data_IF_182658914197
#
_entry.id   IF_182658914197
#
_cell.length_a   1.000
_cell.length_b   1.000
_cell.length_c   1.000
_cell.angle_alpha   90.00
_cell.angle_beta   90.00
_cell.angle_gamma   90.00
#
_symmetry.space_group_name_H-M   'P 1'
#
loop_
_entity.id
_entity.type
_entity.pdbx_description
1 polymer ?
#
# COMPACT_ATOMS: atom_id res chain seq x y z
N UNK A 1 27.35 32.15 -10.18
CA UNK A 1 28.32 31.12 -10.25
C UNK A 1 26.75 30.26 -10.67
N UNK A 2 26.93 30.09 -11.70
CA UNK A 2 25.61 28.55 -11.83
C UNK A 2 26.22 27.53 -11.96
N UNK A 3 25.46 26.69 -11.38
CA UNK A 3 26.31 25.13 -11.38
C UNK A 3 25.45 24.47 -12.61
N UNK A 4 26.39 24.44 -13.70
CA UNK A 4 25.74 23.38 -15.10
C UNK A 4 25.45 22.35 -14.75
N UNK A 5 24.54 21.68 -14.41
CA UNK A 5 24.65 20.28 -13.92
C UNK A 5 24.66 19.50 -15.54
N UNK A 6 26.19 18.88 -15.31
CA UNK A 6 25.60 18.03 -16.61
C UNK A 6 24.53 17.01 -16.49
N UNK A 7 23.54 17.23 -17.53
CA UNK A 7 22.80 16.99 -18.26
C UNK A 7 23.34 15.30 -19.31
N UNK A 8 25.03 14.91 -18.86
CA UNK A 8 25.40 14.46 -19.50
C UNK A 8 25.54 12.89 -18.89
N UNK A 9 24.48 12.10 -20.36
CA UNK A 9 24.50 10.74 -20.08
C UNK A 9 23.69 9.86 -19.46
N UNK A 10 22.31 10.18 -18.70
CA UNK A 10 21.56 9.23 -18.90
C UNK A 10 20.75 9.15 -19.74
N UNK A 11 21.20 8.06 -21.20
CA UNK A 11 20.13 7.82 -22.27
C UNK A 11 18.88 7.19 -22.13
N UNK A 12 18.30 7.25 -23.15
CA UNK A 12 16.94 5.95 -22.78
C UNK A 12 17.44 4.52 -22.92
N UNK A 13 18.55 4.69 -23.17
CA UNK A 13 18.91 3.06 -23.02
C UNK A 13 19.28 2.66 -21.27
N UNK A 14 19.79 3.68 -20.98
CA UNK A 14 20.48 3.57 -19.54
C UNK A 14 19.67 3.15 -18.62
N UNK A 15 18.52 4.35 -18.64
CA UNK A 15 17.56 4.04 -17.78
C UNK A 15 16.38 2.58 -18.52
N UNK A 16 16.34 2.76 -19.35
CA UNK A 16 15.59 0.90 -19.69
C UNK A 16 15.97 -0.19 -19.10
N UNK A 17 17.43 0.16 -19.27
CA UNK A 17 18.23 -1.36 -19.01
C UNK A 17 18.53 -1.27 -17.40
N UNK A 18 18.57 -0.40 -17.06
CA UNK A 18 18.70 -0.32 -15.33
C UNK A 18 16.79 -0.79 -15.04
N UNK A 19 15.67 -0.12 -15.47
CA UNK A 19 15.16 -0.61 -14.68
C UNK A 19 14.15 -2.07 -15.75
N UNK A 20 14.63 -2.85 -16.80
CA UNK A 20 14.41 -4.04 -16.97
C UNK A 20 15.34 -5.08 -15.88
N UNK A 21 16.79 -4.47 -15.18
CA UNK A 21 16.95 -5.43 -14.63
C UNK A 21 16.65 -5.33 -13.22
N UNK A 22 15.92 -4.47 -12.70
CA UNK A 22 14.57 -4.64 -11.23
C UNK A 22 13.72 -4.94 -11.62
N UNK A 23 13.17 -5.32 -12.96
CA UNK A 23 11.94 -5.98 -12.94
C UNK A 23 12.62 -7.68 -13.10
N UNK A 24 13.80 -7.76 -13.09
CA UNK A 24 14.04 -9.22 -13.27
C UNK A 24 13.80 -9.81 -11.73
N UNK A 25 14.44 -8.61 -11.21
CA UNK A 25 14.54 -9.24 -9.83
C UNK A 25 13.74 -8.98 -8.85
N UNK A 26 12.90 -8.22 -9.45
CA UNK A 26 11.04 -8.53 -8.51
C UNK A 26 10.58 -9.58 -8.96
N UNK A 27 10.93 -10.71 -9.95
CA UNK A 27 10.10 -11.70 -10.56
C UNK A 27 11.10 -12.21 -9.82
N UNK A 28 12.53 -12.29 -9.70
CA UNK A 28 13.35 -13.48 -8.54
C UNK A 28 13.08 -13.31 -6.93
N UNK A 29 12.45 -11.98 -6.59
CA UNK A 29 11.93 -11.68 -5.36
C UNK A 29 10.86 -12.53 -5.24
N UNK A 30 10.04 -12.57 -6.31
CA UNK A 30 8.91 -13.73 -6.23
C UNK A 30 9.21 -15.00 -6.36
N UNK A 31 9.97 -15.39 -6.86
CA UNK A 31 10.25 -16.77 -6.55
C UNK A 31 10.81 -17.19 -4.77
N UNK A 32 11.88 -16.30 -4.75
CA UNK A 32 12.29 -16.44 -3.26
C UNK A 32 11.57 -16.24 -2.23
N UNK A 33 10.39 -15.87 -2.55
CA UNK A 33 9.36 -15.31 -1.16
C UNK A 33 7.97 -16.21 -1.49
N UNK A 34 8.11 -17.38 -2.29
CA UNK A 34 7.28 -18.32 -2.88
C UNK A 34 6.37 -18.71 -1.98
N UNK A 35 7.05 -19.36 -1.03
CA UNK A 35 6.25 -20.17 0.50
C UNK A 35 5.96 -19.25 1.02
N UNK A 36 6.28 -18.27 1.42
CA UNK A 36 5.29 -16.98 2.37
C UNK A 36 4.52 -16.73 1.47
N UNK A 37 4.18 -16.23 0.13
CA UNK A 37 3.12 -15.95 -0.64
C UNK A 37 2.29 -16.78 -0.80
N UNK A 38 2.70 -18.47 -0.69
CA UNK A 38 1.78 -19.60 -0.33
C UNK A 38 1.05 -19.83 0.39
N UNK A 39 1.62 -19.00 1.98
CA UNK A 39 0.67 -19.10 2.86
C UNK A 39 -0.30 -18.02 3.19
N UNK A 40 -0.18 -17.10 2.57
CA UNK A 40 -1.33 -16.22 2.44
C UNK A 40 -2.63 -16.46 2.15
N UNK A 41 -3.79 -15.94 2.60
CA UNK A 41 -4.62 -15.68 2.40
C UNK A 41 -5.11 -15.30 1.07
N UNK A 42 -5.66 -16.06 0.03
CA UNK A 42 -5.78 -15.75 -1.22
C UNK A 42 -6.72 -14.42 -1.62
N UNK A 43 -6.80 -13.82 -0.79
CA UNK A 43 -7.40 -12.49 -0.72
C UNK A 43 -5.84 -11.42 -0.65
N UNK A 44 -5.30 -11.96 -0.09
CA UNK A 44 -3.96 -10.81 0.17
C UNK A 44 -2.91 -11.43 -0.75
N UNK A 45 -3.41 -12.19 -2.00
CA UNK A 45 -1.92 -12.56 -2.12
C UNK A 45 -1.16 -12.00 -3.71
N UNK A 46 -2.01 -11.09 -4.44
CA UNK A 46 -1.95 -10.11 -5.41
C UNK A 46 -1.17 -8.67 -4.74
N UNK A 47 -1.64 -8.61 -3.13
CA UNK A 47 -0.88 -7.51 -2.37
C UNK A 47 -0.12 -7.83 -2.20
N UNK A 48 0.88 -8.96 -1.43
CA UNK A 48 1.86 -9.78 -1.03
C UNK A 48 2.73 -9.61 -1.92
N UNK A 49 2.46 -10.08 -3.37
CA UNK A 49 3.26 -10.18 -4.62
C UNK A 49 4.18 -8.31 -4.80
N UNK A 50 2.53 -7.19 -4.96
CA UNK A 50 2.96 -6.34 -4.93
C UNK A 50 4.34 -5.42 -4.04
N UNK A 51 3.52 -5.61 -2.85
CA UNK A 51 4.81 -5.21 -1.67
C UNK A 51 6.09 -6.16 -1.94
N UNK A 52 6.63 -6.95 -2.32
CA UNK A 52 7.77 -7.86 -2.80
C UNK A 52 8.48 -6.73 -3.84
N UNK A 53 7.67 -6.07 -5.36
CA UNK A 53 7.97 -5.66 -5.81
C UNK A 53 8.61 -4.56 -5.28
N UNK A 54 7.43 -3.54 -4.39
CA UNK A 54 7.89 -2.16 -4.14
C UNK A 54 9.19 -2.52 -2.66
N UNK A 55 9.40 -3.04 -2.51
CA UNK A 55 10.59 -2.95 -1.60
C UNK A 55 11.70 -3.68 -2.28
N UNK A 56 12.28 -4.68 -3.35
CA UNK A 56 13.06 -4.43 -4.55
C UNK A 56 13.41 -3.03 -4.82
N UNK A 57 12.34 -2.23 -5.47
CA UNK A 57 12.34 -1.48 -5.74
C UNK A 57 12.76 -0.13 -5.17
N UNK A 58 11.83 -0.42 -3.65
CA UNK A 58 13.14 0.68 -2.55
C UNK A 58 14.56 0.31 -2.12
N UNK A 59 14.93 -0.49 -2.31
CA UNK A 59 16.62 -1.38 -2.18
C UNK A 59 17.26 -0.65 -3.52
N UNK A 60 17.31 0.10 -4.53
CA UNK A 60 17.88 0.55 -5.64
C UNK A 60 17.95 1.88 -5.49
N UNK A 61 19.20 2.34 -5.58
CA UNK A 61 19.47 3.50 -5.88
C UNK A 61 18.86 3.78 -7.61
N UNK A 62 17.88 4.62 -7.58
CA UNK A 62 16.88 4.85 -9.22
C UNK A 62 17.02 6.77 -9.10
N UNK A 63 17.60 7.56 -7.94
CA UNK A 63 17.34 9.34 -8.31
C UNK A 63 17.73 9.48 -9.66
N UNK A 64 18.87 9.20 -10.07
CA UNK A 64 19.30 9.60 -11.41
C UNK A 64 17.96 9.22 -12.29
N UNK A 65 17.81 8.28 -12.26
CA UNK A 65 16.91 7.71 -13.45
C UNK A 65 15.27 8.26 -13.02
N UNK A 66 15.05 8.41 -11.69
CA UNK A 66 14.07 9.17 -11.91
C UNK A 66 13.84 10.87 -12.11
N UNK A 67 14.78 11.37 -11.92
CA UNK A 67 15.26 13.03 -12.42
C UNK A 67 15.36 13.04 -13.89
N UNK A 68 15.44 11.60 -14.49
CA UNK A 68 15.76 11.98 -16.07
C UNK A 68 14.30 11.14 -16.46
N UNK A 69 13.75 10.82 -15.97
CA UNK A 69 11.78 10.36 -16.25
C UNK A 69 11.17 11.75 -16.23
N UNK A 70 11.28 12.21 -15.00
CA UNK A 70 10.66 13.37 -14.57
C UNK A 70 11.21 14.28 -15.60
N UNK A 71 12.40 14.65 -15.87
CA UNK A 71 12.65 15.83 -17.25
C UNK A 71 11.52 15.59 -18.71
N UNK A 72 11.65 14.14 -19.25
CA UNK A 72 11.13 13.88 -20.17
C UNK A 72 9.82 13.19 -20.18
N UNK A 73 9.28 13.94 -18.96
CA UNK A 73 7.68 13.82 -18.60
C UNK A 73 7.00 12.24 -18.21
N UNK A 74 7.26 11.38 -18.34
CA UNK A 74 7.35 10.08 -17.60
C UNK A 74 7.38 10.25 -16.00
N UNK A 75 6.64 8.75 -15.54
CA UNK A 75 6.14 8.92 -14.37
C UNK A 75 7.93 8.72 -13.61
N UNK A 76 7.84 9.28 -12.48
CA UNK A 76 9.13 9.22 -11.74
C UNK A 76 9.41 8.27 -10.98
N UNK A 77 8.28 7.28 -11.08
CA UNK A 77 8.55 5.85 -10.13
C UNK A 77 8.20 6.18 -7.98
N UNK A 78 7.87 7.77 -8.32
CA UNK A 78 7.87 8.30 -6.74
C UNK A 78 6.63 7.73 -5.72
N UNK A 79 5.60 7.32 -6.48
CA UNK A 79 4.05 6.93 -5.90
C UNK A 79 3.64 5.84 -6.65
N UNK A 80 4.21 4.84 -6.94
CA UNK A 80 4.17 3.63 -7.33
C UNK A 80 3.67 2.18 -6.09
N UNK A 81 3.83 2.41 -5.03
CA UNK A 81 3.63 1.60 -3.69
C UNK A 81 2.37 0.39 -4.31
N UNK A 82 1.29 0.65 -5.01
CA UNK A 82 -0.19 -0.07 -4.91
C UNK A 82 0.18 -0.76 -6.39
N UNK A 83 1.05 -0.63 -6.84
CA UNK A 83 1.13 -1.32 -8.38
C UNK A 83 2.65 -1.33 -9.30
N UNK A 84 3.71 -1.52 -8.24
CA UNK A 84 4.80 -1.01 -8.67
C UNK A 84 5.45 -1.81 -10.20
N UNK A 85 5.36 -3.05 -10.16
CA UNK A 85 5.47 -3.65 -11.52
C UNK A 85 4.88 -3.25 -12.64
N UNK A 86 3.51 -2.90 -12.62
CA UNK A 86 2.66 -2.49 -13.72
C UNK A 86 3.41 -1.10 -14.21
N UNK A 87 3.77 -0.01 -13.03
CA UNK A 87 3.89 1.24 -13.30
C UNK A 87 5.57 1.17 -13.80
N UNK A 88 6.10 -0.01 -13.74
CA UNK A 88 7.76 0.17 -13.79
C UNK A 88 7.40 -0.37 -15.60
N UNK A 89 6.59 -1.56 -16.04
CA UNK A 89 6.33 -1.53 -17.49
C UNK A 89 5.53 -0.84 -18.06
N UNK A 90 5.01 0.28 -17.95
CA UNK A 90 4.35 1.21 -18.88
C UNK A 90 5.61 2.20 -18.64
N UNK A 91 6.50 2.99 -18.18
CA UNK A 91 7.66 3.65 -18.33
C UNK A 91 8.34 2.89 -19.49
N UNK A 92 8.72 2.00 -19.06
CA UNK A 92 9.19 0.27 -19.82
C UNK A 92 8.95 0.60 -21.36
N UNK A 93 7.34 0.41 -21.20
CA UNK A 93 7.04 0.50 -22.92
C UNK A 93 7.35 1.96 -23.90
N UNK A 94 7.02 2.94 -22.80
CA UNK A 94 7.72 4.66 -23.53
C UNK A 94 8.68 4.70 -23.85
N UNK A 95 9.70 3.67 -22.77
CA UNK A 95 10.96 3.95 -23.32
C UNK A 95 11.70 3.34 -24.40
N UNK A 96 11.43 1.71 -24.51
CA UNK A 96 11.73 0.65 -25.20
C UNK A 96 10.77 0.36 -25.92
N UNK A 97 9.65 0.58 -26.70
CA UNK A 97 8.72 0.46 -27.40
C UNK A 97 8.74 -1.27 -28.14
N UNK A 98 9.73 -1.23 -28.41
CA UNK A 98 10.43 -2.15 -28.97
C UNK A 98 10.43 -3.95 -28.34
N UNK A 99 10.77 -3.57 -27.12
CA UNK A 99 11.04 -4.66 -26.33
C UNK A 99 9.80 -4.42 -25.12
N UNK A 100 8.65 -3.80 -25.15
CA UNK A 100 7.23 -4.04 -24.46
C UNK A 100 6.68 -5.42 -24.77
N UNK A 101 7.14 -6.11 -23.60
CA UNK A 101 6.47 -7.34 -23.49
C UNK A 101 4.78 -6.49 -23.18
N UNK A 102 4.04 -7.50 -23.49
CA UNK A 102 2.69 -7.12 -23.06
C UNK A 102 2.75 -6.99 -21.69
N UNK A 103 2.36 -5.95 -21.07
CA UNK A 103 2.06 -5.87 -19.61
C UNK A 103 1.04 -6.76 -18.66
N UNK A 104 1.00 -7.86 -18.87
CA UNK A 104 0.50 -8.79 -17.85
C UNK A 104 1.07 -8.87 -16.72
N UNK A 105 0.45 -7.21 -16.28
CA UNK A 105 0.37 -6.89 -14.44
C UNK A 105 -0.59 -7.81 -14.23
N UNK A 106 -0.11 -8.49 -12.78
CA UNK A 106 -0.97 -8.77 -11.86
C UNK A 106 -1.42 -8.07 -10.96
N UNK A 107 -1.23 -6.87 -11.27
CA UNK A 107 -1.96 -5.55 -9.57
C UNK A 107 -1.66 -4.54 -10.38
N UNK A 108 -2.08 -3.88 -11.52
CA UNK A 108 -2.35 -2.88 -12.29
C UNK A 108 -3.45 -1.35 -11.22
N UNK A 109 -3.07 -0.30 -11.35
CA UNK A 109 -3.74 0.92 -10.67
C UNK A 109 -5.42 0.23 -10.46
N UNK A 110 -6.32 -0.29 -11.11
CA UNK A 110 -7.41 -0.42 -11.09
C UNK A 110 -7.44 -1.29 -10.16
N UNK A 111 -7.00 -2.51 -9.99
CA UNK A 111 -7.24 -3.41 -9.06
C UNK A 111 -6.56 -3.45 -7.94
N UNK A 112 -5.43 -2.44 -7.90
CA UNK A 112 -5.43 -1.70 -6.60
C UNK A 112 -5.86 -0.94 -6.22
N UNK A 113 -6.99 -0.36 -6.91
CA UNK A 113 -7.63 0.15 -5.87
C UNK A 113 -8.94 -0.54 -5.22
N UNK A 114 -9.61 -1.68 -6.02
CA UNK A 114 -10.19 -2.07 -5.97
C UNK A 114 -9.81 -3.26 -5.00
N UNK A 115 -8.83 -3.66 -4.67
CA UNK A 115 -8.51 -4.43 -3.59
C UNK A 115 -8.42 -3.70 -1.98
N UNK A 116 -7.64 -2.31 -2.09
CA UNK A 116 -7.67 -1.58 -1.35
C UNK A 116 -9.39 -1.25 -0.75
N UNK A 117 -10.11 -0.97 -1.62
CA UNK A 117 -11.64 -0.30 -1.00
C UNK A 117 -11.94 -1.94 -0.58
N UNK A 118 -11.99 -3.02 -0.92
CA UNK A 118 -12.33 -4.68 -0.40
C UNK A 118 -11.53 -4.57 0.76
N UNK A 119 -10.02 -4.54 0.93
CA UNK A 119 -9.67 -4.57 2.16
C UNK A 119 -10.18 -3.68 3.26
N UNK A 120 -10.35 -2.42 2.50
CA UNK A 120 -11.24 -1.28 4.27
C UNK A 120 -12.62 -1.49 4.69
N UNK A 121 -13.67 -2.23 3.51
CA UNK A 121 -14.66 -2.93 4.05
C UNK A 121 -14.66 -4.08 4.67
N UNK A 122 -13.62 -4.60 4.77
CA UNK A 122 -13.41 -5.71 5.77
C UNK A 122 -13.01 -5.85 6.70
N UNK A 123 -12.31 -5.04 6.66
CA UNK A 123 -12.13 -4.33 8.15
C UNK A 123 -12.51 -3.38 8.76
N UNK A 124 -13.17 -2.56 8.44
CA UNK A 124 -13.98 -1.31 8.89
C UNK A 124 -15.33 -1.49 8.20
N UNK A 125 -16.00 -2.40 7.99
CA UNK A 125 -17.43 -2.41 7.45
C UNK A 125 -17.75 -1.93 6.40
N UNK A 126 -18.92 -1.30 5.87
CA UNK A 126 -19.83 -0.54 4.84
C UNK A 126 -19.70 0.61 5.64
N UNK A 127 -19.52 1.71 4.50
CA UNK A 127 -20.30 2.99 4.86
C UNK A 127 -21.53 3.50 5.41
N UNK A 128 -21.85 3.53 6.11
CA UNK A 128 -23.54 2.82 6.70
C UNK A 128 -24.25 4.66 5.85
N UNK A 129 -22.94 5.42 5.37
CA UNK A 129 -23.86 7.13 5.42
C UNK A 129 -22.43 7.15 3.56
N UNK A 130 -23.54 7.22 2.84
CA UNK A 130 -22.10 7.63 1.77
C UNK A 130 -21.37 9.14 1.43
N UNK A 131 -20.24 9.19 1.81
CA UNK A 131 -18.82 10.58 1.81
C UNK A 131 -19.09 10.87 3.48
N UNK A 132 -19.31 9.85 4.01
CA UNK A 132 -19.19 10.22 5.60
C UNK A 132 -17.68 9.16 5.81
N UNK A 133 -16.50 10.04 6.45
CA UNK A 133 -15.21 9.21 6.99
C UNK A 133 -15.09 8.13 8.09
N UNK A 134 -15.05 7.27 8.25
CA UNK A 134 -15.09 6.34 9.38
C UNK A 134 -14.41 7.47 10.65
N UNK A 135 -14.98 7.15 11.49
CA UNK A 135 -14.90 7.78 12.66
C UNK A 135 -13.75 6.65 13.73
N UNK A 136 -12.75 6.90 13.67
CA UNK A 136 -11.81 5.99 14.84
C UNK A 136 -11.72 6.86 16.28
N UNK A 137 -11.87 6.30 17.30
CA UNK A 137 -11.87 6.62 18.80
C UNK A 137 -10.67 5.76 19.00
N UNK A 138 -9.98 6.19 20.20
CA UNK A 138 -9.15 5.88 20.82
C UNK A 138 -9.78 5.85 22.40
N UNK A 139 -10.37 3.65 22.47
CA UNK A 139 -10.70 3.31 23.59
C UNK A 139 -9.86 3.45 24.81
N UNK A 140 -10.05 4.25 25.60
CA UNK A 140 -9.25 4.23 27.28
C UNK A 140 -9.98 3.56 28.28
N UNK A 141 -9.33 2.94 29.20
CA UNK A 141 -9.46 2.52 30.37
C UNK A 141 -10.76 3.24 31.65
N UNK A 142 -10.72 4.59 31.03
CA UNK A 142 -11.98 5.41 31.78
C UNK A 142 -13.41 5.37 31.01
N UNK A 143 -13.37 4.57 29.52
CA UNK A 143 -14.75 4.36 28.81
C UNK A 143 -15.25 3.07 29.16
N UNK A 144 -14.18 1.81 29.90
CA UNK A 144 -14.42 1.17 30.50
C UNK A 144 -15.91 1.15 31.78
N UNK A 145 -15.74 2.29 31.95
CA UNK A 145 -16.46 2.69 33.20
C UNK A 145 -17.61 3.12 33.50
N UNK A 146 -18.15 3.91 32.02
CA UNK A 146 -19.43 4.64 31.20
C UNK A 146 -19.90 4.17 30.12
N UNK A 147 -20.96 3.21 30.27
CA UNK A 147 -21.00 2.75 29.12
C UNK A 147 -22.37 3.22 28.12
N UNK A 148 -22.71 3.99 28.71
CA UNK A 148 -23.70 5.67 28.20
C UNK A 148 -22.76 5.93 27.25
N UNK A 149 -21.72 6.19 27.40
CA UNK A 149 -20.84 7.33 26.49
C UNK A 149 -20.54 6.82 25.84
N UNK A 150 -20.00 5.48 25.55
CA UNK A 150 -19.25 4.30 24.67
C UNK A 150 -21.13 4.18 24.04
N UNK A 151 -22.31 4.15 24.52
CA UNK A 151 -23.48 4.11 23.27
C UNK A 151 -23.45 5.00 22.71
N UNK A 152 -23.71 6.67 23.32
CA UNK A 152 -23.84 7.94 23.05
C UNK A 152 -22.87 8.20 21.39
N UNK A 153 -20.97 7.64 21.91
CA UNK A 153 -20.45 7.49 20.97
C UNK A 153 -20.78 6.65 19.42
N UNK A 154 -20.97 5.73 19.67
CA UNK A 154 -21.39 5.01 18.72
C UNK A 154 -23.11 5.67 17.94
N UNK A 155 -24.10 6.08 18.90
CA UNK A 155 -25.09 7.00 18.20
C UNK A 155 -24.71 8.31 16.99
N UNK A 156 -23.60 8.38 17.47
CA UNK A 156 -23.12 9.62 16.98
C UNK A 156 -22.04 9.51 15.42
N UNK A 157 -21.77 8.21 15.10
CA UNK A 157 -21.13 7.68 14.41
C UNK A 157 -20.01 7.23 14.42
N UNK A 158 -19.26 6.80 15.70
CA UNK A 158 -18.10 5.91 15.92
C UNK A 158 -18.56 4.21 15.42
N UNK A 159 -17.75 4.60 13.98
CA UNK A 159 -17.40 3.13 13.73
C UNK A 159 -16.57 2.20 13.99
N UNK A 160 -15.04 2.54 14.39
CA UNK A 160 -14.09 1.92 14.63
C UNK A 160 -13.33 2.20 16.39
N UNK A 161 -13.41 1.35 16.87
CA UNK A 161 -12.53 1.66 18.32
C UNK A 161 -11.03 1.21 18.13
N UNK A 162 -10.60 1.95 18.64
CA UNK A 162 -8.86 1.70 18.56
C UNK A 162 -8.38 1.50 20.28
N UNK A 163 -7.60 -0.01 20.46
CA UNK A 163 -6.57 -0.08 21.49
C UNK A 163 -5.64 -0.04 21.39
N UNK A 164 -4.95 0.88 22.12
CA UNK A 164 -3.57 1.03 22.48
C UNK A 164 -2.97 0.12 23.33
N UNK A 165 -1.96 -1.37 22.57
CA UNK A 165 -1.52 -1.99 23.12
C UNK A 165 -0.07 -1.79 23.29
N UNK A 166 -0.17 -0.56 23.61
CA UNK A 166 1.43 -0.11 24.62
C UNK A 166 0.90 0.36 25.89
N UNK A 167 -0.16 0.63 26.26
CA UNK A 167 -0.61 0.71 27.22
C UNK A 167 -1.27 -0.28 28.06
N UNK A 168 -1.71 -0.64 29.37
CA UNK A 168 -2.28 -1.81 30.25
C UNK A 168 -1.87 -3.03 29.55
N UNK A 169 -2.82 -3.98 30.02
CA UNK A 169 -2.33 -5.63 29.70
C UNK A 169 -3.36 -5.99 29.07
N UNK A 170 -3.27 -7.83 28.15
CA UNK A 170 -4.40 -8.08 27.75
C UNK A 170 -6.01 -8.77 28.28
N UNK A 171 -5.41 -8.52 30.10
CA UNK A 171 -7.12 -8.62 30.72
C UNK A 171 -7.48 -7.65 30.51
N UNK A 172 -6.81 -5.85 30.74
CA UNK A 172 -7.08 -5.01 30.38
C UNK A 172 -8.18 -4.57 28.66
N UNK A 173 -7.26 -4.99 27.65
CA UNK A 173 -7.71 -5.26 26.43
C UNK A 173 -8.90 -5.76 25.79
N UNK A 174 -9.14 -7.10 26.44
CA UNK A 174 -10.35 -8.05 26.43
C UNK A 174 -11.37 -7.45 27.42
N UNK A 175 -11.12 -6.51 28.76
CA UNK A 175 -12.44 -6.20 28.96
C UNK A 175 -13.02 -5.13 28.37
N UNK A 176 -11.75 -3.88 27.64
CA UNK A 176 -12.55 -2.99 26.61
C UNK A 176 -13.44 -3.59 25.80
N UNK A 177 -12.68 -4.47 25.14
CA UNK A 177 -13.65 -5.56 23.69
C UNK A 177 -15.32 -5.89 24.43
N UNK A 178 -15.03 -6.40 25.80
CA UNK A 178 -15.86 -6.74 25.97
C UNK A 178 -17.29 -5.33 25.97
N UNK A 179 -16.70 -4.57 26.74
CA UNK A 179 -17.67 -3.53 26.73
C UNK A 179 -17.87 -2.96 25.32
N UNK A 180 -16.83 -2.90 24.45
CA UNK A 180 -17.73 -2.15 23.39
C UNK A 180 -18.73 -3.16 22.39
N UNK A 181 -18.18 -5.11 22.64
CA UNK A 181 -19.17 -5.91 22.66
C UNK A 181 -20.90 -5.83 23.04
N UNK A 182 -20.77 -5.23 24.58
CA UNK A 182 -21.76 -5.31 25.02
C UNK A 182 -23.01 -4.38 24.54
N UNK A 183 -22.21 -2.49 24.19
CA UNK A 183 -22.88 -1.22 23.68
C UNK A 183 -22.93 -1.62 21.90
N UNK A 184 -22.78 -2.91 21.59
CA UNK A 184 -23.48 -3.11 20.41
C UNK A 184 -24.38 -3.96 19.76
N UNK A 185 -24.61 -4.71 20.88
CA UNK A 185 -25.46 -5.85 20.99
C UNK A 185 -26.99 -5.49 21.07
#
# INVERSE_FOLDING_TARGET
MTRGYAVEAYSHVKVASQLLEIVREMEDGEKKFSGLLDELHPNFKQSGRNLIHYLVLRSKEIREAQEYLHHIGLSSLTSSESHTLSQLQHVLSWLNPAQASAVESGCNFEIASKLRLAHAVQLLGHFSIQDKPHIMVTFSTALMQDSMLVEEMLNEGMSVARINCAHDNAGVWLNMIQVLKKAVA
#
